data_IF_351880779432
#
_entry.id   IF_351880779432
#
_cell.length_a   1.000
_cell.length_b   1.000
_cell.length_c   1.000
_cell.angle_alpha   90.00
_cell.angle_beta   90.00
_cell.angle_gamma   90.00
#
_symmetry.space_group_name_H-M   'P 1'
#
loop_
_entity.id
_entity.type
_entity.pdbx_description
1 polymer ?
#
# COMPACT_ATOMS: atom_id res chain seq x y z
N UNK A 1 26.68 -0.82 2.99
CA UNK A 1 25.64 -1.67 1.86
C UNK A 1 24.66 -2.32 2.40
N UNK A 2 23.50 -3.03 2.57
CA UNK A 2 22.73 -3.57 2.92
C UNK A 2 22.76 -5.09 2.59
N UNK A 3 22.75 -6.07 3.53
CA UNK A 3 23.04 -8.01 3.33
C UNK A 3 21.77 -8.03 2.47
N UNK A 4 22.70 -8.50 1.15
CA UNK A 4 22.02 -9.54 0.38
C UNK A 4 20.52 -10.60 1.01
N UNK A 5 20.81 -11.09 2.09
CA UNK A 5 20.19 -12.54 2.84
C UNK A 5 18.98 -11.48 3.28
N UNK A 6 18.60 -9.88 3.88
CA UNK A 6 18.19 -9.65 4.30
C UNK A 6 16.99 -9.20 3.20
N UNK A 7 17.32 -8.98 1.76
CA UNK A 7 16.50 -8.79 0.50
C UNK A 7 15.33 -10.43 0.39
N UNK A 8 16.05 -10.91 0.16
CA UNK A 8 16.12 -12.40 0.09
C UNK A 8 14.48 -13.01 1.07
N UNK A 9 15.51 -12.72 2.14
CA UNK A 9 14.05 -12.89 3.85
C UNK A 9 12.53 -12.19 3.35
N UNK A 10 13.29 -10.85 3.22
CA UNK A 10 12.07 -9.69 3.33
C UNK A 10 11.05 -10.11 2.29
N UNK A 11 11.56 -10.58 1.21
CA UNK A 11 11.04 -10.60 -0.07
C UNK A 11 10.41 -12.10 0.15
N UNK A 12 10.70 -13.03 0.87
CA UNK A 12 9.97 -14.70 1.37
C UNK A 12 9.11 -14.16 2.22
N UNK A 13 9.54 -13.30 3.53
CA UNK A 13 8.33 -12.85 4.45
C UNK A 13 6.77 -12.46 3.80
N UNK A 14 7.13 -11.04 2.67
CA UNK A 14 5.71 -10.68 2.45
C UNK A 14 5.21 -11.68 1.55
N UNK A 15 5.91 -12.37 0.69
CA UNK A 15 5.23 -13.82 -0.49
C UNK A 15 4.42 -14.24 0.94
N UNK A 16 4.84 -14.63 2.14
CA UNK A 16 4.08 -15.81 2.75
C UNK A 16 3.17 -15.38 3.33
N UNK A 17 3.20 -13.37 4.04
CA UNK A 17 1.90 -12.55 4.35
C UNK A 17 1.16 -12.40 3.07
N UNK A 18 1.35 -12.23 1.89
CA UNK A 18 0.46 -11.99 1.36
C UNK A 18 -0.40 -13.96 1.16
N UNK A 19 -0.10 -14.64 1.17
CA UNK A 19 -0.51 -15.91 0.74
C UNK A 19 -1.81 -16.04 2.09
N UNK A 20 -1.21 -15.86 3.20
CA UNK A 20 -2.13 -15.94 4.76
C UNK A 20 -3.21 -15.54 4.59
N UNK A 21 -3.04 -14.31 4.01
CA UNK A 21 -4.31 -13.13 4.54
C UNK A 21 -5.50 -13.62 4.01
N UNK A 22 -6.65 -12.94 4.48
CA UNK A 22 -8.25 -13.16 3.75
C UNK A 22 -8.09 -11.90 2.55
N UNK A 23 -7.91 -12.45 1.46
CA UNK A 23 -8.31 -11.52 0.19
C UNK A 23 -9.49 -10.74 0.04
N UNK A 24 -10.30 -11.25 0.30
CA UNK A 24 -11.84 -10.47 0.27
C UNK A 24 -11.41 -9.41 1.26
N UNK A 25 -10.90 -9.64 2.46
CA UNK A 25 -10.93 -8.44 3.47
C UNK A 25 -9.56 -7.49 2.86
N UNK A 26 -9.28 -8.30 2.29
CA UNK A 26 -8.06 -6.95 1.10
C UNK A 26 -8.61 -6.13 0.59
N UNK A 27 -8.93 -6.25 -0.42
CA UNK A 27 -9.69 -6.09 -1.73
C UNK A 27 -11.21 -5.25 -1.55
N UNK A 28 -11.34 -5.56 -0.04
CA UNK A 28 -12.56 -4.93 0.43
C UNK A 28 -11.79 -3.36 0.84
N UNK A 29 -10.66 -3.09 1.54
CA UNK A 29 -9.74 -2.58 2.34
C UNK A 29 -8.78 -1.35 1.14
N UNK A 30 -8.68 -1.86 0.41
CA UNK A 30 -8.06 -1.08 -1.03
C UNK A 30 -8.61 -0.48 -1.71
N UNK A 31 -10.35 -0.70 -2.28
CA UNK A 31 -11.18 -0.02 -2.26
C UNK A 31 -12.10 1.04 -1.93
N UNK A 32 -11.74 0.82 -0.34
CA UNK A 32 -12.35 1.99 0.32
C UNK A 32 -11.42 3.18 0.82
N UNK A 33 -10.29 3.06 0.14
CA UNK A 33 -8.83 3.14 0.34
C UNK A 33 -8.98 4.17 -0.99
N UNK A 34 -8.62 3.55 -2.28
CA UNK A 34 -9.40 4.52 -3.48
C UNK A 34 -10.28 5.38 -3.66
N UNK A 35 -12.07 4.79 -3.03
CA UNK A 35 -12.78 5.40 -2.82
C UNK A 35 -12.57 7.27 -1.96
N UNK A 36 -12.24 6.45 -0.64
CA UNK A 36 -11.23 7.84 0.07
C UNK A 36 -10.37 8.55 -0.45
N UNK A 37 -9.39 7.92 -0.95
CA UNK A 37 -8.59 8.85 -2.17
C UNK A 37 -8.97 9.97 -3.60
N UNK A 38 -10.11 9.31 -3.61
CA UNK A 38 -11.00 9.98 -5.14
C UNK A 38 -12.20 11.10 -4.43
N UNK A 39 -12.02 11.36 -2.94
CA UNK A 39 -12.98 12.22 -2.23
C UNK A 39 -12.06 13.38 -1.83
N UNK A 40 -12.73 14.09 -0.93
CA UNK A 40 -12.45 15.32 0.37
C UNK A 40 -12.28 14.57 1.59
N UNK A 41 -12.35 13.23 1.53
CA UNK A 41 -12.27 12.82 3.37
C UNK A 41 -11.15 12.32 3.74
N UNK A 42 -10.92 12.52 5.04
CA UNK A 42 -9.76 12.04 5.57
C UNK A 42 -9.78 10.37 5.58
N UNK A 43 -8.17 10.17 4.85
CA UNK A 43 -7.93 9.14 4.51
C UNK A 43 -7.26 8.22 5.67
N UNK A 44 -6.84 8.68 6.70
CA UNK A 44 -6.48 7.96 7.66
C UNK A 44 -7.18 6.85 8.33
N UNK A 45 -8.27 7.14 8.47
CA UNK A 45 -9.49 6.14 8.78
C UNK A 45 -9.09 4.85 7.78
N UNK A 46 -9.23 5.21 6.37
CA UNK A 46 -9.19 4.21 5.29
C UNK A 46 -7.69 3.35 5.35
N UNK A 47 -6.78 4.28 5.81
CA UNK A 47 -5.44 3.59 6.22
C UNK A 47 -5.28 2.75 7.04
N UNK A 48 -5.53 2.85 8.35
CA UNK A 48 -5.59 2.08 9.44
C UNK A 48 -6.63 0.84 8.94
N UNK A 49 -7.57 0.84 8.75
CA UNK A 49 -8.28 -0.32 7.89
C UNK A 49 -7.88 -0.88 7.26
N UNK A 50 -6.96 -0.55 6.26
CA UNK A 50 -6.05 -1.32 5.31
C UNK A 50 -4.88 -2.27 5.42
N UNK A 51 -4.30 -1.20 7.28
CA UNK A 51 -2.91 -1.81 7.85
C UNK A 51 -4.08 -2.96 8.91
N UNK A 52 -4.55 -2.52 9.32
CA UNK A 52 -5.68 -3.56 9.96
C UNK A 52 -5.84 -4.73 9.18
N UNK A 53 -6.78 -4.79 8.12
CA UNK A 53 -6.89 -5.53 6.63
C UNK A 53 -5.65 -6.52 6.04
N UNK A 54 -4.63 -6.29 6.93
CA UNK A 54 -3.15 -7.04 6.25
C UNK A 54 -2.35 -6.78 5.17
N UNK A 55 -3.22 -5.42 4.41
CA UNK A 55 -2.75 -4.81 3.20
C UNK A 55 -1.34 -4.14 3.59
N UNK A 56 -0.16 -5.01 2.56
CA UNK A 56 1.04 -4.01 2.71
C UNK A 56 1.00 -2.78 2.42
N UNK A 57 2.36 -2.23 2.87
CA UNK A 57 2.61 -0.62 2.29
C UNK A 57 2.77 -0.48 0.83
N UNK A 58 3.30 -1.64 0.17
CA UNK A 58 3.57 -1.37 -1.11
C UNK A 58 1.79 -1.00 -1.71
N UNK A 59 0.92 -1.87 -1.46
CA UNK A 59 0.02 -1.93 -1.84
C UNK A 59 -1.02 -0.37 -1.88
N UNK A 60 -0.95 -0.12 -0.58
CA UNK A 60 -1.52 1.17 -0.17
C UNK A 60 -0.69 2.28 -0.78
N UNK A 61 0.46 2.19 -0.98
CA UNK A 61 1.01 3.19 -2.09
C UNK A 61 0.76 3.29 -3.53
N UNK A 62 0.54 1.89 -3.94
CA UNK A 62 0.44 2.01 -5.18
C UNK A 62 -1.14 2.38 -5.42
N UNK A 63 -2.29 2.04 -4.56
CA UNK A 63 -3.53 3.13 -4.55
C UNK A 63 -3.47 4.49 -4.53
N UNK A 64 -2.82 4.83 -3.69
CA UNK A 64 -2.35 6.56 -3.51
C UNK A 64 -1.48 6.79 -4.55
N UNK A 65 -0.53 6.14 -5.06
CA UNK A 65 0.16 6.40 -6.68
C UNK A 65 -0.78 6.64 -7.94
N UNK A 66 -1.76 5.57 -7.71
CA UNK A 66 -2.97 5.67 -8.56
C UNK A 66 -3.92 6.70 -8.79
N UNK A 67 -4.20 6.99 -7.46
CA UNK A 67 -5.14 8.28 -7.22
C UNK A 67 -4.29 9.49 -7.32
N UNK A 68 -2.93 9.97 -6.77
CA UNK A 68 -2.30 11.43 -6.88
C UNK A 68 -1.17 11.17 -7.76
N UNK A 69 -0.85 10.03 -8.36
CA UNK A 69 0.45 10.34 -9.44
C UNK A 69 1.64 10.04 -8.08
N UNK A 70 2.82 10.23 -8.22
CA UNK A 70 3.78 10.50 -7.90
C UNK A 70 4.45 11.92 -7.96
N UNK A 71 5.13 12.18 -6.77
CA UNK A 71 6.01 13.29 -6.59
C UNK A 71 6.99 13.44 -8.18
N UNK A 72 7.20 14.62 -8.37
CA UNK A 72 7.84 15.08 -9.94
C UNK A 72 8.63 16.18 -9.71
N UNK A 73 10.24 16.16 -9.17
CA UNK A 73 11.24 17.56 -8.97
C UNK A 73 10.50 18.52 -10.31
N UNK A 74 10.30 19.59 -9.44
CA UNK A 74 10.16 20.90 -10.40
C UNK A 74 11.50 21.14 -11.12
N UNK A 75 11.71 21.03 -12.62
CA UNK A 75 12.80 21.36 -13.36
C UNK A 75 12.37 23.30 -13.71
N UNK A 76 13.27 23.53 -12.91
CA UNK A 76 13.30 24.69 -13.47
C UNK A 76 13.89 24.87 -14.76
N UNK A 77 13.17 26.07 -15.94
CA UNK A 77 13.45 26.90 -17.12
C UNK A 77 14.10 27.39 -16.86
#
# INVERSE_FOLDING_TARGET
RADPKLESEQVGGLRAFRKARNAKAVDRALRELERAAGSKANLMPAILSAVRGNVTLGEISDVLRSSFGTYRERQEV
#
